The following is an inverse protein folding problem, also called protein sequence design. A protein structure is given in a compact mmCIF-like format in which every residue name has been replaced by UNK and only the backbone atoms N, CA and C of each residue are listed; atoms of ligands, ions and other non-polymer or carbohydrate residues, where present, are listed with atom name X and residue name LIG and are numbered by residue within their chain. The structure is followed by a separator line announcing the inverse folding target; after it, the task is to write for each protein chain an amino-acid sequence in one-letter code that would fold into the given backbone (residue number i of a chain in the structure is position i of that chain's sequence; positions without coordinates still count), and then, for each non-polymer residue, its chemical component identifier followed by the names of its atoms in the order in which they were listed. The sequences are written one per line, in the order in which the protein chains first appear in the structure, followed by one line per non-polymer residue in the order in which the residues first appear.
data_IF_301355021453
#
_entry.id   IF_301355021453
#
_cell.length_a   1.000
_cell.length_b   1.000
_cell.length_c   1.000
_cell.angle_alpha   90.00
_cell.angle_beta   90.00
_cell.angle_gamma   90.00
#
_symmetry.space_group_name_H-M   'P 1'
#
loop_
_entity.id
_entity.type
_entity.pdbx_description
1 polymer ?
#
# COMPACT_ATOMS: atom_id res chain seq x y z
N UNK A 1 39.67 28.96 -14.81
CA UNK A 1 39.62 27.63 -15.78
C UNK A 1 40.10 26.50 -14.09
N UNK A 2 39.61 26.19 -13.68
CA UNK A 2 39.09 24.89 -12.53
C UNK A 2 38.09 24.00 -12.66
N UNK A 3 38.94 23.03 -12.63
CA UNK A 3 38.32 21.51 -13.39
C UNK A 3 37.67 21.07 -12.23
N UNK A 4 36.42 20.68 -12.39
CA UNK A 4 35.92 19.97 -11.00
C UNK A 4 35.61 18.11 -11.19
N UNK A 5 36.56 17.61 -10.37
CA UNK A 5 36.92 16.33 -11.19
C UNK A 5 35.46 15.79 -10.37
N UNK A 6 34.67 14.92 -11.06
CA UNK A 6 33.43 14.38 -10.68
C UNK A 6 33.94 13.00 -9.98
N UNK A 7 33.53 12.64 -8.48
CA UNK A 7 33.68 11.25 -7.27
C UNK A 7 32.68 10.86 -7.73
N UNK A 8 32.44 9.80 -8.57
CA UNK A 8 31.30 8.94 -8.52
C UNK A 8 31.39 8.07 -7.40
N UNK A 9 30.39 7.98 -6.38
CA UNK A 9 30.68 6.75 -5.41
C UNK A 9 29.96 5.84 -5.86
N UNK A 10 30.46 4.54 -6.39
CA UNK A 10 29.64 3.50 -6.89
C UNK A 10 29.18 2.95 -5.58
N UNK A 11 28.21 2.79 -5.04
CA UNK A 11 27.34 2.07 -3.87
C UNK A 11 26.89 0.95 -4.76
N UNK A 12 27.70 -0.37 -4.27
CA UNK A 12 27.30 -1.56 -4.51
C UNK A 12 26.47 -2.08 -3.75
N UNK A 13 25.17 -2.32 -3.46
CA UNK A 13 24.42 -2.53 -2.59
C UNK A 13 23.04 -2.38 -2.85
N UNK A 14 22.25 -3.59 -2.56
CA UNK A 14 20.74 -4.17 -3.16
C UNK A 14 19.95 -2.81 -3.35
N UNK A 15 19.99 -3.00 -4.54
CA UNK A 15 18.50 -1.53 -5.30
C UNK A 15 17.45 -2.65 -4.86
N UNK A 16 16.57 -2.56 -4.03
CA UNK A 16 15.28 -3.18 -4.18
C UNK A 16 14.43 -2.20 -4.18
N UNK A 17 14.01 -2.04 -5.61
CA UNK A 17 13.15 -1.34 -7.14
C UNK A 17 12.37 -1.95 -6.63
N UNK A 18 10.94 -0.81 -6.50
CA UNK A 18 9.55 -0.90 -6.83
C UNK A 18 9.65 -1.26 -8.53
N UNK A 19 8.09 -1.90 -8.66
CA UNK A 19 7.77 -2.59 -9.60
C UNK A 19 8.89 -2.02 -11.37
N UNK A 20 9.71 -3.00 -11.39
CA UNK A 20 11.06 -2.43 -12.11
C UNK A 20 10.62 -1.29 -13.34
N UNK A 21 11.12 0.09 -13.45
CA UNK A 21 10.75 0.77 -14.56
C UNK A 21 10.93 -0.29 -16.16
N UNK A 22 9.57 -0.29 -16.56
CA UNK A 22 9.26 -1.21 -17.68
C UNK A 22 10.21 -0.23 -18.79
N UNK A 23 11.42 -1.05 -19.43
CA UNK A 23 11.88 -0.26 -20.61
C UNK A 23 10.51 -0.76 -21.65
N UNK A 24 10.08 0.38 -22.24
CA UNK A 24 9.19 0.64 -23.43
C UNK A 24 9.98 0.15 -24.79
N UNK A 25 9.19 -0.38 -26.08
CA UNK A 25 9.66 -0.49 -26.58
C UNK A 25 10.78 0.33 -27.06
N UNK A 26 10.92 1.35 -27.10
CA UNK A 26 12.07 2.74 -27.55
C UNK A 26 12.71 2.92 -26.46
N UNK A 27 12.90 1.83 -25.49
CA UNK A 27 14.49 2.23 -24.24
C UNK A 27 14.03 3.61 -23.74
N UNK A 28 12.35 3.64 -23.10
CA UNK A 28 12.12 4.99 -22.64
C UNK A 28 11.70 4.33 -21.27
N UNK A 29 11.96 4.77 -19.57
CA UNK A 29 11.56 4.62 -18.52
C UNK A 29 10.34 5.03 -18.62
N UNK A 30 9.17 4.08 -18.17
CA UNK A 30 8.54 4.30 -17.26
C UNK A 30 7.83 3.75 -16.01
N UNK A 31 7.32 4.42 -15.29
CA UNK A 31 6.54 4.07 -14.08
C UNK A 31 5.16 3.88 -14.02
N UNK A 32 4.86 2.87 -13.11
CA UNK A 32 3.86 2.16 -12.58
C UNK A 32 3.38 3.17 -11.08
N UNK A 33 1.81 4.40 -12.21
CA UNK A 33 1.63 5.17 -10.85
C UNK A 33 0.24 3.91 -10.47
N UNK A 34 0.12 3.62 -9.50
CA UNK A 34 -1.31 2.90 -8.71
C UNK A 34 -2.22 3.91 -8.00
N UNK A 35 -3.28 3.71 -8.59
CA UNK A 35 -4.42 5.02 -8.48
C UNK A 35 -5.61 4.10 -7.77
N UNK A 36 -5.95 5.09 -6.32
CA UNK A 36 -7.57 4.38 -5.74
C UNK A 36 -7.99 5.08 -6.01
N UNK A 37 -9.47 4.83 -6.92
CA UNK A 37 -10.62 5.52 -6.60
C UNK A 37 -11.33 5.12 -5.62
N UNK A 38 -12.06 6.14 -5.13
CA UNK A 38 -13.40 6.07 -4.21
C UNK A 38 -14.40 5.02 -3.94
N UNK A 39 -14.24 4.01 -5.16
CA UNK A 39 -15.36 3.07 -5.21
C UNK A 39 -14.23 2.18 -5.16
N UNK A 40 -13.41 1.61 -4.85
CA UNK A 40 -12.45 0.80 -4.37
C UNK A 40 -11.87 -0.24 -5.52
N UNK A 41 -12.34 0.69 -6.56
CA UNK A 41 -11.24 0.24 -7.83
C UNK A 41 -10.17 0.84 -7.80
N UNK A 42 -9.00 -0.02 -8.12
CA UNK A 42 -7.76 0.27 -8.30
C UNK A 42 -6.80 0.11 -10.08
N UNK A 43 -6.39 1.33 -10.17
CA UNK A 43 -5.79 1.03 -11.67
C UNK A 43 -4.70 1.62 -11.85
N UNK A 44 -3.56 1.54 -12.87
CA UNK A 44 -2.10 1.88 -12.63
C UNK A 44 -2.26 2.48 -13.86
N UNK A 45 -1.36 3.52 -13.85
CA UNK A 45 -0.63 4.44 -14.87
C UNK A 45 0.39 4.33 -15.49
N UNK A 46 0.48 4.14 -16.39
CA UNK A 46 2.11 3.36 -16.86
C UNK A 46 2.34 5.30 -17.25
N UNK A 47 3.35 5.97 -16.82
CA UNK A 47 4.19 6.96 -17.08
C UNK A 47 5.71 7.49 -16.98
N UNK A 48 6.31 8.17 -18.09
CA UNK A 48 7.50 8.56 -17.77
C UNK A 48 7.55 10.31 -17.67
N UNK A 49 8.83 10.77 -17.66
CA UNK A 49 8.54 12.62 -18.04
C UNK A 49 8.64 12.58 -19.60
N UNK A 50 8.84 11.73 -20.09
CA UNK A 50 8.41 12.32 -21.53
C UNK A 50 7.33 11.50 -22.47
N UNK A 51 6.63 11.18 -21.41
CA UNK A 51 5.74 10.63 -21.95
C UNK A 51 4.15 11.25 -22.33
N UNK A 52 3.71 11.76 -23.61
CA UNK A 52 3.47 12.42 -24.17
C UNK A 52 1.65 11.96 -23.91
N UNK A 53 1.14 10.49 -23.87
CA UNK A 53 0.10 9.91 -24.05
C UNK A 53 0.35 8.79 -22.86
N UNK A 54 -0.14 8.73 -21.30
CA UNK A 54 0.12 8.00 -20.45
C UNK A 54 -0.58 6.51 -20.41
N UNK A 55 -0.85 5.39 -20.62
CA UNK A 55 -1.16 4.70 -20.47
C UNK A 55 -2.02 4.10 -19.45
N UNK A 56 -3.50 4.07 -19.30
CA UNK A 56 -4.19 3.94 -17.98
C UNK A 56 -4.56 2.63 -18.10
N UNK A 57 -4.28 1.41 -17.11
CA UNK A 57 -4.84 0.13 -16.90
C UNK A 57 -5.63 -0.01 -15.95
N UNK A 58 -6.78 -1.02 -16.08
CA UNK A 58 -7.92 -0.99 -15.02
C UNK A 58 -9.41 -0.74 -15.60
N UNK A 59 -9.88 -1.26 -14.53
CA UNK A 59 -9.63 -1.72 -13.23
C UNK A 59 -8.74 -2.80 -12.68
N UNK A 60 -8.07 -3.05 -11.78
CA UNK A 60 -7.24 -3.80 -12.11
C UNK A 60 -7.94 -5.25 -10.85
N UNK A 61 -7.60 -6.61 -11.13
CA UNK A 61 -8.43 -7.49 -10.66
C UNK A 61 -7.86 -7.76 -9.20
N UNK A 62 -8.98 -7.91 -8.29
CA UNK A 62 -8.38 -8.18 -6.86
C UNK A 62 -8.43 -9.22 -6.70
N UNK A 63 -7.89 -10.62 -6.01
CA UNK A 63 -7.64 -11.89 -5.85
C UNK A 63 -7.57 -12.07 -4.14
N UNK A 64 -8.35 -13.37 -3.97
CA UNK A 64 -9.41 -13.85 -4.65
C UNK A 64 -10.99 -12.79 -4.75
N UNK A 65 -11.75 -13.22 -5.44
CA UNK A 65 -12.76 -12.48 -6.03
C UNK A 65 -14.00 -13.70 -5.31
N UNK A 66 -14.21 -12.41 -3.95
CA UNK A 66 -15.11 -12.92 -2.95
C UNK A 66 -16.10 -11.72 -3.07
N UNK A 67 -17.53 -12.08 -2.96
CA UNK A 67 -18.60 -10.98 -2.87
C UNK A 67 -18.19 -10.32 -0.97
N UNK A 68 -18.30 -8.84 -1.70
CA UNK A 68 -18.20 -7.98 -0.36
C UNK A 68 -16.57 -8.30 0.25
N UNK A 69 -15.93 -8.50 -0.33
CA UNK A 69 -14.49 -8.95 0.85
C UNK A 69 -13.51 -8.05 0.46
N UNK A 70 -13.58 -6.67 -0.04
CA UNK A 70 -13.09 -5.61 -0.04
C UNK A 70 -13.42 -4.11 -0.31
N UNK A 71 -14.13 -4.16 0.25
CA UNK A 71 -15.35 -2.86 0.55
C UNK A 71 -15.94 -2.35 -0.90
N UNK A 72 -16.08 -1.05 -0.42
CA UNK A 72 -16.70 -0.02 -1.53
C UNK A 72 -16.03 1.37 -0.75
N UNK A 73 -15.71 1.53 0.25
CA UNK A 73 -15.46 2.66 0.84
C UNK A 73 -14.11 3.08 1.29
N UNK A 74 -12.92 2.67 0.22
CA UNK A 74 -11.53 2.59 0.01
C UNK A 74 -11.12 3.95 0.17
N UNK A 75 -10.24 4.49 1.07
CA UNK A 75 -10.15 5.58 1.61
C UNK A 75 -8.88 6.48 1.28
N UNK A 76 -7.79 5.21 1.33
CA UNK A 76 -6.25 5.36 1.26
C UNK A 76 -5.55 4.15 0.90
N UNK A 77 -4.14 4.69 0.07
CA UNK A 77 -3.13 3.37 -0.78
C UNK A 77 -2.07 3.79 -0.22
N UNK A 78 -1.34 3.32 0.32
CA UNK A 78 0.47 3.17 0.11
C UNK A 78 1.09 2.02 -0.26
N UNK A 79 2.04 2.00 -1.18
CA UNK A 79 3.01 1.11 -1.60
C UNK A 79 4.11 1.06 -0.67
N UNK A 80 4.36 -0.42 -0.54
CA UNK A 80 5.49 -0.96 0.12
C UNK A 80 6.41 -1.27 -0.64
N UNK A 81 7.49 -1.12 -1.21
CA UNK A 81 8.71 -1.57 -1.96
C UNK A 81 9.18 -3.10 -1.33
N UNK A 82 8.52 -3.68 -1.03
CA UNK A 82 8.87 -5.20 -1.12
C UNK A 82 9.05 -6.11 -2.19
N UNK A 83 9.52 -7.24 -2.37
CA UNK A 83 9.37 -7.74 -2.98
C UNK A 83 8.92 -9.46 -2.87
N UNK A 84 7.69 -9.42 -3.95
CA UNK A 84 6.92 -8.42 -4.67
C UNK A 84 6.48 -7.17 -4.22
N UNK A 85 5.99 -5.97 -4.48
CA UNK A 85 5.97 -4.89 -4.02
C UNK A 85 4.29 -5.22 -3.44
N UNK A 86 4.48 -4.55 -1.75
CA UNK A 86 2.82 -4.69 -1.43
C UNK A 86 2.11 -3.37 -1.48
N UNK A 87 0.88 -3.72 -1.98
CA UNK A 87 0.10 -2.82 -1.72
C UNK A 87 -0.97 -2.89 -0.70
N UNK A 88 -0.89 -1.45 -0.12
CA UNK A 88 -2.13 -1.76 1.08
C UNK A 88 -3.42 -0.36 1.21
N UNK A 89 -4.19 -1.35 1.35
CA UNK A 89 -5.43 -0.15 0.59
C UNK A 89 -6.15 -0.74 2.38
N UNK A 90 -6.92 1.12 2.07
CA UNK A 90 -7.28 0.73 4.04
C UNK A 90 -8.94 1.23 3.50
N UNK A 91 -10.17 0.68 3.84
CA UNK A 91 -11.31 0.67 4.24
C UNK A 91 -11.81 1.96 5.39
N UNK A 92 -12.93 3.12 5.18
CA UNK A 92 -13.35 3.56 6.17
C UNK A 92 -13.11 2.93 7.16
N UNK A 93 -13.58 1.34 7.44
CA UNK A 93 -14.27 0.84 8.63
C UNK A 93 -13.41 0.18 9.16
N UNK A 94 -11.97 0.90 8.75
CA UNK A 94 -10.69 0.31 9.75
C UNK A 94 -9.97 -0.87 9.22
N UNK A 95 -10.56 -1.60 8.16
CA UNK A 95 -9.68 -2.68 7.45
C UNK A 95 -8.55 -1.91 6.52
N UNK A 96 -7.43 -2.81 6.80
CA UNK A 96 -6.49 -2.70 6.06
C UNK A 96 -6.15 -3.79 4.92
N UNK A 97 -6.05 -4.14 3.76
CA UNK A 97 -6.04 -5.31 3.38
C UNK A 97 -4.24 -5.06 2.14
N UNK A 98 -3.91 -6.27 2.90
CA UNK A 98 -2.70 -6.36 2.78
C UNK A 98 -1.92 -7.13 1.17
N UNK A 99 -2.01 -6.16 0.08
CA UNK A 99 -1.84 -7.35 -1.19
C UNK A 99 -0.85 -7.41 -1.70
N UNK A 100 -0.17 -7.73 -2.54
CA UNK A 100 1.16 -8.16 -3.49
C UNK A 100 0.55 -7.77 -4.88
N UNK A 101 1.57 -7.21 -5.52
CA UNK A 101 1.55 -6.30 -7.03
C UNK A 101 2.18 -7.65 -8.08
N UNK A 102 1.15 -8.32 -8.54
CA UNK A 102 1.70 -9.23 -9.55
C UNK A 102 1.43 -8.97 -10.81
N UNK A 103 2.15 -9.55 -11.83
CA UNK A 103 2.30 -9.54 -12.93
C UNK A 103 0.89 -10.21 -13.70
N UNK A 104 0.51 -10.08 -14.68
CA UNK A 104 -0.87 -10.82 -15.19
C UNK A 104 -0.19 -11.64 -16.23
N UNK A 105 0.05 -13.03 -17.22
CA UNK A 105 0.40 -13.81 -17.79
C UNK A 105 -0.19 -13.46 -19.18
N UNK A 106 -1.71 -13.17 -18.95
CA UNK A 106 -2.55 -12.88 -20.29
C UNK A 106 -3.74 -11.62 -19.79
N UNK A 107 -3.01 -10.36 -19.77
CA UNK A 107 -4.17 -9.14 -19.24
C UNK A 107 -5.51 -9.07 -19.87
N UNK A 108 -5.73 -9.79 -21.28
CA UNK A 108 -6.75 -9.51 -22.14
C UNK A 108 -7.78 -10.77 -21.58
N UNK A 109 -7.79 -11.42 -20.86
CA UNK A 109 -8.68 -12.42 -20.41
C UNK A 109 -9.47 -12.02 -19.28
N UNK A 110 -8.98 -11.19 -18.44
CA UNK A 110 -9.50 -10.05 -17.13
C UNK A 110 -9.81 -9.04 -16.93
N UNK A 111 -9.51 -8.19 -17.92
CA UNK A 111 -9.50 -6.93 -17.79
C UNK A 111 -10.67 -5.77 -19.18
N UNK A 112 -11.62 -6.21 -19.15
CA UNK A 112 -12.51 -5.83 -19.59
C UNK A 112 -14.22 -5.09 -18.64
N UNK A 113 -13.90 -3.95 -18.73
CA UNK A 113 -15.01 -3.44 -18.92
C UNK A 113 -15.14 -1.85 -19.18
N UNK A 114 -15.94 -1.23 -19.91
CA UNK A 114 -15.98 -0.08 -20.62
C UNK A 114 -16.73 0.86 -19.15
N UNK A 115 -15.79 2.01 -19.22
CA UNK A 115 -16.02 2.87 -18.54
C UNK A 115 -16.02 4.25 -18.89
N UNK A 116 -16.89 4.91 -19.15
CA UNK A 116 -16.93 6.39 -19.80
C UNK A 116 -16.10 6.61 -21.43
N UNK A 117 -16.87 7.13 -22.06
CA UNK A 117 -16.45 7.17 -23.54
C UNK A 117 -15.54 8.32 -24.19
N UNK A 118 -14.58 9.09 -22.89
CA UNK A 118 -13.70 10.01 -22.79
C UNK A 118 -12.21 9.26 -22.61
N UNK A 119 -12.16 8.24 -21.44
CA UNK A 119 -11.69 7.37 -21.18
C UNK A 119 -10.85 6.26 -21.91
N UNK A 120 -9.63 6.24 -22.39
CA UNK A 120 -8.87 4.67 -22.88
C UNK A 120 -8.42 3.74 -21.73
N UNK A 121 -9.24 2.81 -21.91
CA UNK A 121 -8.37 2.04 -20.55
C UNK A 121 -7.68 1.16 -21.43
N UNK A 122 -6.60 0.42 -20.79
CA UNK A 122 -5.82 -0.46 -22.01
C UNK A 122 -6.22 -1.90 -20.24
N UNK A 123 -5.81 -3.13 -21.18
CA UNK A 123 -5.37 -4.12 -20.12
C UNK A 123 -4.76 -4.36 -19.23
N UNK A 124 -4.95 -4.52 -17.85
CA UNK A 124 -4.58 -4.35 -17.27
C UNK A 124 -2.98 -5.53 -17.33
N UNK A 125 -1.94 -5.40 -16.82
CA UNK A 125 -1.13 -6.39 -17.06
C UNK A 125 -0.24 -6.64 -15.51
N UNK A 126 -1.03 -6.29 -14.72
CA UNK A 126 -1.22 -7.13 -13.14
C UNK A 126 -2.09 -7.03 -12.31
N UNK A 127 -2.39 -7.65 -11.36
CA UNK A 127 -3.51 -7.82 -10.39
C UNK A 127 -2.79 -7.92 -9.17
N UNK A 128 -3.84 -7.68 -8.05
CA UNK A 128 -3.57 -7.87 -6.86
C UNK A 128 -3.87 -9.01 -6.07
N UNK A 129 -2.91 -9.90 -5.32
CA UNK A 129 -3.27 -10.86 -4.57
C UNK A 129 -3.05 -10.21 -3.16
N UNK A 130 -4.55 -10.63 -2.88
CA UNK A 130 -4.59 -10.47 -1.47
C UNK A 130 -4.13 -11.53 -0.57
N UNK A 131 -3.20 -11.16 0.91
CA UNK A 131 -2.59 -12.12 1.63
C UNK A 131 -3.21 -12.48 2.81
N UNK A 132 -3.57 -10.85 3.49
CA UNK A 132 -4.23 -10.84 4.55
C UNK A 132 -4.93 -9.88 4.73
N UNK A 133 -5.99 -9.27 5.99
CA UNK A 133 -6.59 -7.97 6.21
C UNK A 133 -6.14 -8.10 7.71
N UNK A 134 -5.70 -6.99 7.94
CA UNK A 134 -5.41 -6.20 9.01
C UNK A 134 -6.81 -5.46 9.76
N UNK A 135 -7.15 -5.80 10.68
CA UNK A 135 -8.23 -4.81 11.49
C UNK A 135 -7.81 -3.71 12.37
N UNK A 136 -8.08 -2.61 12.37
CA UNK A 136 -7.53 -1.35 13.09
C UNK A 136 -8.66 -0.92 14.48
N UNK A 137 -8.69 -1.02 15.45
CA UNK A 137 -9.22 -0.88 16.66
C UNK A 137 -9.56 0.61 16.11
N UNK A 138 -10.57 1.29 16.15
CA UNK A 138 -11.00 2.84 15.93
C UNK A 138 -11.57 3.51 17.58
N UNK A 139 -10.62 3.35 18.42
CA UNK A 139 -11.21 3.62 19.66
C UNK A 139 -12.12 2.65 20.40
N UNK A 140 -11.35 2.52 21.66
CA UNK A 140 -12.06 1.93 22.74
C UNK A 140 -13.58 1.73 22.97
N UNK A 141 -14.23 1.30 21.98
CA UNK A 141 -15.34 0.52 22.23
C UNK A 141 -16.50 0.63 23.75
N UNK A 142 -17.12 1.41 24.21
CA UNK A 142 -18.15 1.22 24.99
C UNK A 142 -19.01 -0.34 25.04
N UNK A 143 -19.54 -0.87 25.99
CA UNK A 143 -20.17 -1.77 26.47
C UNK A 143 -21.09 -1.92 25.06
N UNK A 144 -21.38 -1.21 24.67
CA UNK A 144 -23.16 -0.68 24.29
C UNK A 144 -23.42 0.02 22.96
N UNK A 145 -22.27 0.25 22.72
CA UNK A 145 -21.82 0.88 20.96
C UNK A 145 -21.91 -0.23 19.90
N UNK A 146 -23.07 -0.75 19.50
CA UNK A 146 -23.33 -1.73 18.58
C UNK A 146 -23.36 -0.73 16.92
N UNK A 147 -22.28 0.26 17.07
CA UNK A 147 -22.50 1.12 15.43
C UNK A 147 -21.08 0.96 15.34
N UNK A 148 -21.15 0.12 14.29
CA UNK A 148 -19.89 0.25 13.30
C UNK A 148 -19.23 1.49 12.88
N UNK A 149 -18.00 2.40 13.39
CA UNK A 149 -17.80 3.48 13.79
C UNK A 149 -16.99 3.38 12.52
N UNK A 150 -17.32 4.12 11.26
CA UNK A 150 -16.45 4.77 10.16
C UNK A 150 -16.02 5.77 10.31
N UNK A 151 -14.60 5.61 9.63
CA UNK A 151 -13.88 7.22 9.84
C UNK A 151 -12.67 6.82 8.06
N UNK A 152 -12.54 8.14 7.53
CA UNK A 152 -11.10 7.70 6.48
C UNK A 152 -9.90 7.59 7.50
N UNK A 153 -9.61 6.67 6.68
CA UNK A 153 -8.03 5.93 7.35
C UNK A 153 -7.15 6.40 6.41
N UNK A 154 -5.68 7.19 6.70
CA UNK A 154 -4.64 7.63 6.41
C UNK A 154 -3.38 7.04 6.46
N UNK A 155 -3.09 5.98 5.46
CA UNK A 155 -1.93 5.63 5.04
C UNK A 155 -0.81 6.37 5.40
N UNK A 156 0.63 6.14 5.96
CA UNK A 156 1.99 6.71 5.48
C UNK A 156 2.99 5.59 5.41
N UNK A 157 3.73 5.69 4.59
CA UNK A 157 4.72 4.21 4.90
C UNK A 157 6.14 4.51 6.04
N UNK A 158 6.68 3.66 6.58
CA UNK A 158 7.83 3.94 7.24
C UNK A 158 8.80 3.81 6.10
N UNK A 159 9.88 5.18 6.11
CA UNK A 159 11.33 4.90 5.16
C UNK A 159 12.27 4.53 6.23
N UNK A 160 11.93 4.09 7.22
CA UNK A 160 13.17 3.65 8.05
C UNK A 160 13.41 1.97 8.30
N UNK A 161 11.88 1.91 7.71
CA UNK A 161 11.83 -0.02 7.95
C UNK A 161 10.57 -0.62 6.94
N UNK A 162 10.82 -0.95 6.06
CA UNK A 162 9.41 -1.38 4.94
C UNK A 162 8.94 -2.55 5.17
N UNK A 163 9.11 -3.51 6.34
CA UNK A 163 7.96 -3.81 7.36
C UNK A 163 7.05 -3.26 7.71
N UNK A 164 6.89 -1.74 7.97
CA UNK A 164 6.38 -1.48 9.06
C UNK A 164 5.31 -0.24 7.61
N UNK A 165 4.23 0.44 8.13
CA UNK A 165 3.84 1.30 7.85
C UNK A 165 3.04 2.13 9.28
N UNK A 166 2.28 2.92 9.01
CA UNK A 166 1.30 3.72 9.46
C UNK A 166 0.25 4.09 8.81
N UNK A 167 -1.25 3.81 10.46
CA UNK A 167 -2.46 4.08 9.84
C UNK A 167 -3.08 5.49 10.77
N UNK A 168 -3.22 6.45 10.74
CA UNK A 168 -3.62 7.82 11.48
C UNK A 168 -5.36 7.89 10.81
N UNK A 169 -5.79 8.22 11.94
CA UNK A 169 -7.38 8.30 11.75
C UNK A 169 -7.75 9.40 13.19
N UNK A 170 -9.24 9.46 12.84
CA UNK A 170 -9.28 10.68 14.21
C UNK A 170 -9.68 9.69 16.15
N UNK A 171 -9.35 8.78 15.50
CA UNK A 171 -9.04 7.92 17.27
C UNK A 171 -7.95 7.47 17.71
N UNK A 172 -6.99 7.81 16.53
CA UNK A 172 -5.42 7.19 16.78
C UNK A 172 -4.59 7.20 15.93
N UNK A 173 -3.40 6.94 16.26
CA UNK A 173 -2.45 6.72 15.14
C UNK A 173 -1.76 5.07 15.47
N UNK A 174 -1.87 4.41 14.55
CA UNK A 174 -1.32 3.12 14.59
C UNK A 174 -0.40 3.08 13.32
N UNK A 175 0.84 1.86 14.22
CA UNK A 175 2.14 0.95 13.77
C UNK A 175 1.53 -0.22 13.45
N UNK A 176 1.39 -0.11 11.98
CA UNK A 176 1.45 -1.80 11.68
C UNK A 176 2.70 -2.43 10.71
N UNK A 177 2.80 -3.18 11.30
CA UNK A 177 3.87 -4.73 11.14
C UNK A 177 3.77 -5.57 10.53
N UNK A 178 4.21 -5.88 9.14
CA UNK A 178 4.21 -6.43 8.30
C UNK A 178 5.33 -7.99 8.23
N UNK A 179 4.81 -8.85 9.00
CA UNK A 179 5.07 -9.88 9.41
C UNK A 179 6.07 -10.89 8.28
N UNK A 180 4.86 -10.62 7.48
CA UNK A 180 5.14 -11.55 6.21
C UNK A 180 5.98 -11.39 5.23
N UNK A 181 6.68 -10.32 5.35
CA UNK A 181 7.68 -9.49 4.21
C UNK A 181 8.90 -10.61 4.45
N UNK A 182 8.93 -10.94 5.74
CA UNK A 182 10.57 -11.55 5.87
C UNK A 182 10.45 -12.77 5.07
N UNK A 183 9.04 -13.90 5.41
CA UNK A 183 8.58 -15.40 4.52
C UNK A 183 9.01 -14.89 3.14
N UNK A 184 8.40 -13.50 2.59
CA UNK A 184 8.58 -13.15 1.13
C UNK A 184 9.91 -13.42 0.59
N UNK A 185 10.46 -12.26 1.18
CA UNK A 185 12.19 -12.20 0.63
C UNK A 185 12.87 -13.77 1.03
N UNK A 186 12.16 -15.07 1.60
CA UNK A 186 13.27 -15.85 2.16
C UNK A 186 12.57 -16.59 0.91
N UNK A 187 11.47 -16.59 0.60
CA UNK A 187 10.77 -17.64 -1.01
C UNK A 187 11.85 -17.34 -2.00
N UNK A 188 11.60 -16.07 -2.03
CA UNK A 188 12.41 -15.30 -3.52
C UNK A 188 13.77 -15.34 -3.17
N UNK A 189 14.35 -15.59 -2.45
CA UNK A 189 15.80 -15.95 -2.18
C UNK A 189 15.89 -17.55 -2.51
N UNK A 190 15.41 -18.56 -2.05
CA UNK A 190 15.82 -19.70 -1.88
C UNK A 190 14.97 -20.74 -3.22
N UNK A 191 15.67 -20.55 -4.45
CA UNK A 191 16.07 -21.21 -5.69
C UNK A 191 15.81 -22.50 -5.62
N UNK A 192 15.86 -23.11 -4.61
CA UNK A 192 16.06 -24.44 -4.87
C UNK A 192 15.15 -25.68 -4.60
N UNK A 193 13.90 -25.26 -4.62
CA UNK A 193 12.86 -25.68 -3.51
C UNK A 193 11.53 -25.22 -4.42
N UNK A 194 11.69 -24.48 -5.72
CA UNK A 194 10.46 -23.88 -6.50
C UNK A 194 9.66 -25.17 -6.79
N UNK A 195 10.15 -26.12 -7.09
CA UNK A 195 8.90 -27.20 -7.60
C UNK A 195 7.45 -28.03 -7.20
N UNK A 196 7.57 -28.09 -5.22
CA UNK A 196 6.72 -28.12 -4.60
C UNK A 196 6.02 -27.26 -3.40
N UNK A 197 6.32 -26.74 -2.97
CA UNK A 197 5.51 -25.86 -1.92
C UNK A 197 5.31 -24.17 -1.86
N UNK A 198 4.33 -24.03 -2.51
CA UNK A 198 4.30 -22.55 -1.92
C UNK A 198 4.34 -22.03 -0.25
N UNK A 199 4.38 -21.01 -0.24
CA UNK A 199 4.75 -20.54 0.87
C UNK A 199 3.95 -20.50 1.75
N UNK A 200 4.07 -20.62 2.91
CA UNK A 200 2.80 -20.45 3.88
C UNK A 200 2.98 -19.61 4.57
N UNK A 201 2.34 -18.43 4.33
CA UNK A 201 2.63 -17.44 5.21
C UNK A 201 1.78 -17.82 6.74
N UNK A 202 2.90 -18.15 7.44
CA UNK A 202 2.84 -18.43 9.38
C UNK A 202 2.76 -17.28 9.72
N UNK A 203 2.71 -16.48 9.42
CA UNK A 203 3.17 -15.13 10.25
C UNK A 203 2.16 -14.22 10.13
N UNK A 204 0.99 -14.07 10.55
CA UNK A 204 -0.13 -12.67 11.19
C UNK A 204 0.36 -11.38 11.05
N UNK A 205 0.54 -10.24 10.48
CA UNK A 205 0.59 -9.19 11.01
C UNK A 205 0.39 -8.35 12.04
N UNK A 206 0.63 -7.44 12.52
CA UNK A 206 -0.04 -6.78 13.57
C UNK A 206 0.19 -5.26 13.93
N UNK A 207 -0.96 -5.09 14.18
CA UNK A 207 -1.42 -3.66 14.32
C UNK A 207 -1.51 -3.27 15.75
N UNK A 208 -0.73 -1.71 16.60
CA UNK A 208 -0.82 -1.53 17.54
C UNK A 208 -1.02 0.01 17.95
N UNK A 209 -1.76 0.02 18.66
CA UNK A 209 -1.59 1.71 19.19
C UNK A 209 -0.38 2.51 19.51
N UNK A 210 0.01 3.45 18.79
CA UNK A 210 0.76 4.51 19.23
C UNK A 210 0.63 5.33 19.90
N UNK A 211 -0.65 6.50 19.58
CA UNK A 211 -1.27 7.05 20.32
C UNK A 211 -2.91 6.59 20.08
N UNK A 212 -3.66 6.76 21.26
CA UNK A 212 -5.05 6.42 21.30
C UNK A 212 -5.58 8.06 22.02
N UNK A 213 -6.20 8.52 20.69
CA UNK A 213 -7.11 9.99 21.25
C UNK A 213 -8.60 9.92 21.72
N UNK A 214 -9.20 8.62 21.76
CA UNK A 214 -10.41 7.92 21.84
C UNK A 214 -10.10 6.61 22.68
N UNK A 215 -9.46 7.14 24.09
CA UNK A 215 -9.30 6.61 25.06
C UNK A 215 -10.52 5.85 26.21
N UNK A 216 -11.35 6.45 26.44
CA UNK A 216 -12.52 6.56 26.91
C UNK A 216 -14.31 6.63 26.46
N UNK A 217 -15.30 5.57 26.99
CA UNK A 217 -16.42 5.74 25.50
C UNK A 217 -17.32 7.20 25.94
N UNK A 218 -17.87 7.89 25.01
CA UNK A 218 -18.35 9.27 24.88
C UNK A 218 -17.30 10.32 25.40
N UNK A 219 -15.86 10.00 25.03
CA UNK A 219 -14.75 11.30 25.07
C UNK A 219 -14.94 11.99 24.29
N UNK A 220 -14.46 13.34 24.47
CA UNK A 220 -14.46 14.39 23.22
C UNK A 220 -12.41 13.61 22.55
N UNK A 221 -12.81 13.25 21.24
CA UNK A 221 -11.68 13.31 20.45
C UNK A 221 -11.21 14.53 19.92
N UNK A 222 -9.23 14.23 20.36
CA UNK A 222 -8.48 15.06 19.74
C UNK A 222 -8.18 14.83 18.47
N UNK A 223 -9.08 14.81 17.13
CA UNK A 223 -8.10 13.87 15.69
C UNK A 223 -7.15 14.02 15.70
N UNK A 224 -6.43 12.74 15.44
CA UNK A 224 -5.34 13.01 14.92
C UNK A 224 -4.98 13.98 13.06
N UNK A 225 -4.29 14.85 13.12
CA UNK A 225 -4.41 15.43 11.40
C UNK A 225 -3.46 15.06 10.79
N UNK A 226 -2.36 14.63 11.07
CA UNK A 226 -1.20 13.96 10.78
C UNK A 226 0.07 13.90 11.76
N UNK A 227 0.69 13.20 11.23
CA UNK A 227 2.18 12.64 11.87
C UNK A 227 3.50 12.93 10.91
N UNK A 228 4.96 13.30 11.55
CA UNK A 228 6.07 13.40 10.81
C UNK A 228 7.25 12.04 12.05
N UNK A 229 7.47 11.26 11.32
CA UNK A 229 8.87 11.08 12.19
C UNK A 229 10.09 11.41 11.81
N UNK A 230 10.48 11.75 13.15
CA UNK A 230 12.22 12.30 13.31
C UNK A 230 12.83 11.36 13.43
N UNK A 231 13.79 11.56 13.00
CA UNK A 231 15.26 10.82 13.00
C UNK A 231 16.45 11.20 14.06
N UNK A 232 16.49 12.60 14.22
CA UNK A 232 17.63 12.56 15.50
C UNK A 232 16.91 14.10 16.15
N UNK A 233 16.27 13.76 17.42
CA UNK A 233 16.40 12.51 18.31
C UNK A 233 15.04 11.76 17.72
N UNK A 234 15.34 10.43 17.62
CA UNK A 234 14.17 9.72 17.30
C UNK A 234 13.17 9.58 18.35
N UNK A 235 11.88 9.88 17.23
CA UNK A 235 10.34 10.36 17.49
C UNK A 235 9.47 10.35 17.00
N UNK A 236 7.79 10.60 16.98
CA UNK A 236 6.83 10.88 16.46
C UNK A 236 6.47 12.27 16.80
N UNK A 237 6.44 12.96 15.76
CA UNK A 237 5.61 14.70 16.15
C UNK A 237 4.09 14.19 15.92
N UNK A 238 3.26 14.86 16.30
CA UNK A 238 1.69 14.22 16.00
C UNK A 238 0.90 15.91 16.15
N UNK A 239 -0.07 16.03 14.80
CA UNK A 239 -0.57 17.24 14.89
C UNK A 239 -2.33 16.82 15.13
N UNK A 240 -2.44 17.27 16.10
CA UNK A 240 -4.04 16.93 16.87
C UNK A 240 -4.58 18.29 16.61
N UNK A 241 -5.97 17.77 16.07
CA UNK A 241 -7.42 18.87 15.95
C UNK A 241 -7.24 19.62 17.45
N UNK A 242 -7.40 21.11 17.80
CA UNK A 242 -8.26 21.45 18.43
C UNK A 242 -9.71 20.71 19.48
N UNK A 243 -9.67 20.26 20.11
CA UNK A 243 -10.82 19.90 20.83
C UNK A 243 -11.65 20.98 22.13
#
# INVERSE_FOLDING_TARGET
TTTLEDTSYSTTGGGHSFAQPKKSKGGKIEWPIVILRGDGNVYILCAGIDTDRPKLQGPISILPQVDDNYGLDSCSLVVVPSLPPTIIIAESSGKTHHALLLEEESPAERSLTELDSSLVLYPCEWYLQVLETVELELGLAGVDEAQTYSCPIHLKRDLLNESRYFAYHNAGLHAVTMDFTRQLVQFVENDDDLNEKYPLFNSQSRAEYVVCTKALPNSSTNSVLGFALLSSPPGILLQLASG
#
